data_IF_126097382572
#
_entry.id   IF_126097382572
#
_cell.length_a   1.000
_cell.length_b   1.000
_cell.length_c   1.000
_cell.angle_alpha   90.00
_cell.angle_beta   90.00
_cell.angle_gamma   90.00
#
_symmetry.space_group_name_H-M   'P 1'
#
loop_
_entity.id
_entity.type
_entity.pdbx_description
1 polymer ?
#
# COMPACT_ATOMS: atom_id res chain seq x y z
N UNK A 1 12.92 -1.77 -7.49
CA UNK A 1 11.49 -1.27 -7.57
C UNK A 1 10.46 -1.42 -6.64
N UNK A 2 10.15 -0.29 -6.32
CA UNK A 2 9.12 -0.57 -4.68
C UNK A 2 7.51 -1.48 -5.05
N UNK A 3 7.83 -0.95 -6.63
CA UNK A 3 6.12 -1.99 -6.86
C UNK A 3 6.46 -3.35 -6.89
N UNK A 4 7.60 -3.86 -7.75
CA UNK A 4 7.95 -5.50 -7.13
C UNK A 4 8.30 -5.86 -5.97
N UNK A 5 9.16 -4.98 -4.86
CA UNK A 5 9.25 -5.21 -4.01
C UNK A 5 7.82 -5.97 -2.64
N UNK A 6 6.48 -4.57 -3.04
CA UNK A 6 5.53 -4.78 -2.19
C UNK A 6 4.50 -6.11 -3.00
N UNK A 7 4.04 -5.75 -4.72
CA UNK A 7 3.69 -6.97 -5.30
C UNK A 7 3.93 -8.40 -6.38
N UNK A 8 5.17 -8.26 -6.37
CA UNK A 8 6.21 -8.94 -6.70
C UNK A 8 5.98 -8.95 -8.49
N UNK A 9 6.50 -9.80 -8.93
CA UNK A 9 6.48 -9.88 -10.30
C UNK A 9 6.96 -11.62 -11.02
N UNK A 10 6.66 -11.47 -12.01
CA UNK A 10 6.36 -12.78 -12.76
C UNK A 10 7.98 -12.36 -13.96
N UNK A 11 8.59 -13.36 -14.47
CA UNK A 11 9.43 -13.51 -14.95
C UNK A 11 9.23 -13.13 -16.24
N UNK A 12 9.92 -11.81 -16.88
CA UNK A 12 10.04 -11.01 -17.96
C UNK A 12 8.97 -9.57 -17.86
N UNK A 13 8.57 -9.49 -16.73
CA UNK A 13 7.65 -8.46 -16.15
C UNK A 13 8.17 -7.02 -16.72
N UNK A 14 9.27 -6.80 -16.75
CA UNK A 14 10.21 -6.00 -17.01
C UNK A 14 11.69 -6.17 -17.49
N UNK A 15 12.84 -5.37 -18.02
CA UNK A 15 13.75 -5.41 -18.67
C UNK A 15 14.44 -5.55 -17.12
N UNK A 16 15.21 -6.48 -17.75
CA UNK A 16 15.71 -7.54 -15.93
C UNK A 16 15.43 -8.69 -14.89
N UNK A 17 13.70 -8.25 -15.08
CA UNK A 17 13.07 -9.29 -14.89
C UNK A 17 13.03 -10.95 -15.62
N UNK A 18 14.54 -11.91 -14.51
CA UNK A 18 14.97 -12.90 -14.86
C UNK A 18 14.35 -13.68 -14.21
N UNK A 19 13.79 -13.64 -13.09
CA UNK A 19 13.22 -14.86 -12.52
C UNK A 19 11.75 -14.33 -11.70
N UNK A 20 10.86 -14.94 -11.20
CA UNK A 20 9.64 -14.55 -10.35
C UNK A 20 10.23 -14.35 -9.12
N UNK A 21 9.35 -13.48 -8.66
CA UNK A 21 9.49 -12.70 -7.02
C UNK A 21 8.18 -12.68 -6.72
N UNK A 22 8.12 -13.10 -5.44
CA UNK A 22 7.06 -13.22 -4.46
C UNK A 22 7.30 -11.82 -3.75
N UNK A 23 5.92 -10.84 -3.80
CA UNK A 23 6.00 -9.95 -3.29
C UNK A 23 5.79 -9.70 -2.03
N UNK A 24 5.94 -8.41 -0.69
CA UNK A 24 5.60 -8.64 0.71
C UNK A 24 4.29 -8.39 0.93
N UNK A 25 3.40 -8.25 0.48
CA UNK A 25 2.18 -8.68 0.50
C UNK A 25 1.70 -10.30 0.09
N UNK A 26 2.57 -10.86 -0.31
CA UNK A 26 1.67 -12.38 -0.68
C UNK A 26 2.37 -12.99 0.38
N UNK A 27 3.73 -12.52 0.76
CA UNK A 27 4.52 -13.37 1.96
C UNK A 27 4.01 -12.50 3.82
N UNK A 28 3.02 -11.41 3.47
CA UNK A 28 2.18 -11.08 4.81
C UNK A 28 0.51 -11.81 4.75
N UNK A 29 0.80 -12.47 3.87
CA UNK A 29 -0.77 -13.12 3.96
C UNK A 29 -1.39 -13.72 5.11
N UNK A 30 -2.57 -13.65 6.04
CA UNK A 30 -2.60 -13.78 7.08
C UNK A 30 -2.08 -13.15 8.13
N UNK A 31 -1.31 -12.16 8.26
CA UNK A 31 -0.66 -11.31 9.02
C UNK A 31 -0.15 -9.84 8.78
N UNK A 32 0.42 -9.36 9.25
CA UNK A 32 0.83 -7.28 9.06
C UNK A 32 2.02 -7.36 8.42
N UNK A 33 1.65 -6.10 7.56
CA UNK A 33 2.52 -5.62 6.89
C UNK A 33 2.76 -4.11 7.41
N UNK A 34 3.87 -3.98 7.43
CA UNK A 34 4.11 -1.99 7.90
C UNK A 34 4.75 -1.57 6.59
N UNK A 35 4.07 -0.45 6.47
CA UNK A 35 4.46 0.39 5.36
C UNK A 35 5.04 2.09 5.69
N UNK A 36 6.30 2.06 5.44
CA UNK A 36 6.52 3.82 5.77
C UNK A 36 6.92 4.16 4.67
N UNK A 37 6.24 5.60 4.94
CA UNK A 37 6.11 6.58 4.05
C UNK A 37 5.55 6.49 2.85
N UNK A 38 4.13 6.19 3.43
CA UNK A 38 2.99 6.21 2.35
C UNK A 38 2.99 7.37 1.57
N UNK A 39 3.35 8.49 2.26
CA UNK A 39 2.71 9.56 1.44
C UNK A 39 4.03 9.79 0.19
N UNK A 40 4.75 9.21 -0.03
CA UNK A 40 5.82 9.07 -0.98
C UNK A 40 5.69 7.87 -2.49
N UNK A 41 4.61 7.40 -2.04
CA UNK A 41 4.07 6.63 -3.02
C UNK A 41 3.37 7.50 -4.59
N UNK A 42 3.91 6.33 -5.09
CA UNK A 42 3.43 7.40 -6.77
C UNK A 42 2.24 6.59 -6.95
N UNK A 43 1.14 7.53 -7.77
CA UNK A 43 0.31 7.88 -7.58
C UNK A 43 -0.60 6.02 -7.81
N UNK A 44 -0.05 5.56 -8.88
CA UNK A 44 -0.19 3.91 -9.36
C UNK A 44 -0.29 3.46 -8.31
N UNK A 45 0.68 3.34 -7.70
CA UNK A 45 1.15 2.13 -6.10
C UNK A 45 0.10 2.36 -5.32
N UNK A 46 -0.62 3.67 -5.39
CA UNK A 46 -1.83 4.18 -4.42
C UNK A 46 -2.85 3.65 -4.60
N UNK A 47 -3.41 3.43 -5.92
CA UNK A 47 -4.88 2.55 -6.37
C UNK A 47 -4.21 1.35 -6.36
N UNK A 48 -3.27 0.75 -6.48
CA UNK A 48 -2.83 -0.66 -6.07
C UNK A 48 -2.83 -0.99 -4.78
N UNK A 49 -2.53 -0.38 -4.09
CA UNK A 49 -2.40 -0.40 -2.44
C UNK A 49 -4.44 -0.45 -1.86
N UNK A 50 -4.94 0.57 -2.47
CA UNK A 50 -6.38 0.79 -1.85
C UNK A 50 -7.15 -0.48 -2.25
N UNK A 51 -6.88 -0.95 -3.41
CA UNK A 51 -7.55 -2.13 -4.13
C UNK A 51 -7.28 -3.72 -3.31
N UNK A 52 -6.12 -3.35 -2.76
CA UNK A 52 -5.54 -4.45 -1.29
C UNK A 52 -6.13 -4.07 -0.42
N UNK A 53 -6.41 -2.99 0.25
CA UNK A 53 -7.45 -2.63 1.30
C UNK A 53 -8.36 -2.87 1.19
N UNK A 54 -8.94 -2.31 -0.01
CA UNK A 54 -10.70 -2.67 -0.16
C UNK A 54 -11.35 -4.38 -0.08
N UNK A 55 -10.19 -4.75 -1.20
CA UNK A 55 -10.75 -5.90 -1.99
C UNK A 55 -9.92 -6.84 -1.57
N UNK A 56 -8.83 -6.94 -1.11
CA UNK A 56 -7.81 -7.80 -0.83
C UNK A 56 -7.03 -8.98 -1.86
N UNK A 57 -6.91 -8.06 -2.95
CA UNK A 57 -6.68 -8.12 -4.35
C UNK A 57 -5.32 -7.18 -5.24
N UNK A 58 -4.81 -8.65 -5.75
CA UNK A 58 -3.62 -7.33 -6.63
C UNK A 58 -3.46 -8.70 -7.69
N UNK A 59 -2.33 -7.61 -8.82
CA UNK A 59 -2.27 -8.93 -9.64
C UNK A 59 -0.20 -8.44 -9.30
N UNK A 60 0.24 -9.51 -9.65
CA UNK A 60 1.76 -9.31 -9.85
C UNK A 60 2.57 -8.60 -11.01
N UNK A 61 3.16 -7.73 -10.78
CA UNK A 61 3.97 -7.56 -12.03
C UNK A 61 3.88 -8.45 -13.46
N UNK A 62 3.23 -8.09 -14.63
CA UNK A 62 3.17 -8.88 -15.96
C UNK A 62 2.49 -9.93 -15.43
N UNK A 63 1.48 -10.11 -14.91
CA UNK A 63 0.76 -11.57 -14.62
C UNK A 63 -0.35 -10.54 -14.47
N UNK A 64 -1.79 -11.26 -15.19
CA UNK A 64 -3.04 -10.71 -14.86
C UNK A 64 -3.64 -11.71 -13.89
N UNK A 65 -3.26 -12.72 -13.65
CA UNK A 65 -3.59 -13.52 -12.24
C UNK A 65 -3.99 -13.29 -11.07
N UNK A 66 -5.15 -12.35 -10.52
CA UNK A 66 -5.38 -12.23 -9.08
C UNK A 66 -5.44 -12.83 -8.15
N UNK A 67 -4.28 -12.25 -7.13
CA UNK A 67 -4.22 -12.94 -6.13
C UNK A 67 -4.90 -12.61 -4.88
N UNK A 68 -5.09 -13.18 -4.19
CA UNK A 68 -6.23 -12.93 -2.89
C UNK A 68 -5.35 -12.72 -1.59
N UNK A 69 -5.39 -12.19 -0.49
CA UNK A 69 -4.36 -11.69 0.52
C UNK A 69 -5.54 -11.43 1.67
N UNK A 70 -5.11 -11.85 2.94
CA UNK A 70 -5.65 -11.00 4.09
C UNK A 70 -4.68 -10.79 4.79
N UNK A 71 -4.22 -9.49 4.75
CA UNK A 71 -3.33 -8.58 5.14
C UNK A 71 -4.31 -7.53 6.35
N UNK A 72 -3.09 -7.31 7.67
CA UNK A 72 -3.47 -5.68 8.53
C UNK A 72 -1.91 -5.27 7.58
N UNK A 73 -2.76 -4.13 7.50
CA UNK A 73 -1.58 -2.85 7.06
C UNK A 73 -1.53 -1.86 7.79
N UNK A 74 -0.65 -1.73 8.44
CA UNK A 74 -0.10 -0.34 9.23
C UNK A 74 1.11 0.36 8.57
N UNK A 75 0.24 1.39 8.11
CA UNK A 75 1.38 2.68 7.48
C UNK A 75 1.47 3.57 8.12
N UNK A 76 2.78 4.36 7.70
CA UNK A 76 3.26 6.01 8.44
C UNK A 76 3.63 6.84 7.16
N UNK A 77 3.88 7.72 8.25
CA UNK A 77 4.03 8.80 6.90
C UNK A 77 4.63 10.04 7.34
N UNK A 78 5.62 10.89 7.40
CA UNK A 78 5.80 12.19 7.62
C UNK A 78 5.19 13.55 6.99
N UNK A 79 4.23 13.36 6.26
CA UNK A 79 4.12 13.86 5.10
C UNK A 79 2.48 14.29 5.72
N UNK A 80 2.36 15.68 5.32
CA UNK A 80 0.62 15.92 5.69
C UNK A 80 -0.33 15.62 4.21
N UNK A 81 -1.12 14.33 4.62
CA UNK A 81 -1.61 13.37 3.98
C UNK A 81 -2.91 14.46 3.37
N UNK A 82 -3.47 15.43 4.27
CA UNK A 82 -4.71 16.46 3.75
C UNK A 82 -4.17 17.23 2.09
N UNK A 83 -2.84 18.25 2.60
CA UNK A 83 -2.38 18.81 1.65
C UNK A 83 -1.63 18.62 0.73
N UNK A 84 -1.21 16.80 0.82
CA UNK A 84 -0.65 15.83 -0.45
C UNK A 84 -1.93 16.13 -1.72
N UNK A 85 -3.07 15.61 -0.95
CA UNK A 85 -5.08 15.38 -1.37
C UNK A 85 -4.59 16.32 -2.35
N UNK A 86 -5.09 17.90 -1.93
CA UNK A 86 -5.35 18.89 -2.23
C UNK A 86 -4.32 19.35 -3.68
N UNK A 87 -2.57 18.76 -3.23
CA UNK A 87 -2.16 19.29 -4.56
C UNK A 87 -1.74 17.86 -5.26
N UNK A 88 -2.95 16.89 -5.27
CA UNK A 88 -2.36 16.13 -6.42
C UNK A 88 -1.59 15.07 -6.14
N UNK A 89 -0.83 15.09 -5.41
CA UNK A 89 0.05 13.73 -4.87
C UNK A 89 -0.18 12.92 -4.09
N UNK A 90 -2.01 12.90 -3.67
CA UNK A 90 -2.26 11.95 -3.07
C UNK A 90 -3.56 11.24 -3.15
N UNK A 91 -4.59 10.07 -3.38
CA UNK A 91 -5.56 9.80 -3.86
C UNK A 91 -6.51 9.94 -3.03
N UNK A 92 -7.72 10.99 -3.02
CA UNK A 92 -8.75 11.12 -1.84
C UNK A 92 -9.31 10.02 -1.83
N UNK A 93 -9.55 8.88 -2.20
CA UNK A 93 -10.28 8.09 -1.89
C UNK A 93 -9.40 7.18 -1.28
N UNK A 94 -7.99 6.79 -1.09
CA UNK A 94 -7.04 6.71 -0.28
C UNK A 94 -6.83 7.29 1.53
N UNK A 95 -7.39 8.26 1.02
CA UNK A 95 -7.47 9.03 1.84
C UNK A 95 -8.43 9.31 3.08
N UNK A 96 -9.82 9.14 2.37
CA UNK A 96 -10.88 8.83 2.82
C UNK A 96 -11.22 7.24 3.45
N UNK A 97 -10.48 6.40 2.71
CA UNK A 97 -10.01 5.12 3.29
C UNK A 97 -9.99 4.99 4.41
N UNK A 98 -8.56 5.45 4.80
CA UNK A 98 -8.05 5.82 6.33
C UNK A 98 -8.86 6.60 7.23
N UNK A 99 -9.45 7.63 6.91
CA UNK A 99 -10.33 8.23 7.78
C UNK A 99 -11.33 7.46 8.10
N UNK A 100 -11.94 6.99 7.42
CA UNK A 100 -12.85 5.73 8.01
C UNK A 100 -12.84 5.18 9.12
N UNK A 101 -11.43 4.66 9.32
CA UNK A 101 -10.80 3.66 9.77
C UNK A 101 -10.74 4.75 11.45
N UNK A 102 -10.45 5.73 11.20
CA UNK A 102 -10.69 6.67 12.63
C UNK A 102 -12.05 6.40 13.26
N UNK A 103 -12.66 5.82 13.00
CA UNK A 103 -14.05 5.68 14.30
C UNK A 103 -13.86 4.66 14.76
N UNK A 104 -12.93 3.53 14.75
CA UNK A 104 -12.62 2.80 15.80
C UNK A 104 -11.94 3.54 17.04
N UNK A 105 -11.80 2.30 18.02
CA UNK A 105 -10.43 3.07 18.78
C UNK A 105 -8.83 3.20 18.28
N UNK A 106 -8.76 2.76 16.98
CA UNK A 106 -7.30 3.16 16.52
C UNK A 106 -7.34 4.29 15.77
N UNK A 107 -6.51 5.35 16.57
CA UNK A 107 -6.52 6.49 16.32
C UNK A 107 -4.96 6.82 15.34
N UNK A 108 -5.02 7.46 14.61
CA UNK A 108 -3.55 8.22 14.05
C UNK A 108 -2.63 8.83 15.60
N UNK A 109 -1.24 8.24 15.60
CA UNK A 109 -0.89 7.87 16.94
C UNK A 109 0.22 9.11 15.90
N UNK A 110 0.59 9.93 16.39
CA UNK A 110 1.86 11.16 16.09
C UNK A 110 3.25 11.34 16.84
N UNK A 111 4.15 10.36 16.14
CA UNK A 111 5.49 9.90 17.18
C UNK A 111 6.67 11.49 16.23
N UNK A 112 7.18 12.30 16.86
CA UNK A 112 8.36 12.88 16.16
C UNK A 112 8.00 13.37 15.08
N UNK A 113 6.99 13.88 14.11
CA UNK A 113 6.37 14.33 13.52
C UNK A 113 6.08 13.28 11.85
N UNK A 114 6.11 11.87 12.64
CA UNK A 114 5.24 10.90 11.87
C UNK A 114 3.95 10.65 12.45
N UNK A 115 3.17 9.79 11.45
CA UNK A 115 1.31 9.90 11.68
C UNK A 115 1.46 8.51 11.01
N UNK A 116 1.01 7.66 11.92
CA UNK A 116 0.78 6.19 11.86
C UNK A 116 -0.74 6.14 11.75
N UNK A 117 -1.09 4.66 10.72
CA UNK A 117 -2.12 4.91 10.39
C UNK A 117 -2.38 2.97 10.45
N UNK A 118 -3.80 2.50 10.79
CA UNK A 118 -3.68 1.28 10.87
C UNK A 118 -4.72 0.84 9.92
N UNK A 119 -4.53 0.09 8.91
CA UNK A 119 -6.12 -0.25 7.90
C UNK A 119 -6.44 -1.96 8.42
#
# INVERSE_FOLDING_TARGET
MIESELFGHERGAFTGAVSKQVGRFELADRGTIFLDEIGELPLRLQAKLLRVLQEGEFERLGSAKTIKVDVRVIAATNRNLSEAVQRGRFRSDLYFHSLQLRRGPLRWKTWSGFQAVLF
#
